data_IF_805020185841
#
_entry.id   IF_805020185841
#
_cell.length_a   1.000
_cell.length_b   1.000
_cell.length_c   1.000
_cell.angle_alpha   90.00
_cell.angle_beta   90.00
_cell.angle_gamma   90.00
#
_symmetry.space_group_name_H-M   'P 1'
#
loop_
_entity.id
_entity.type
_entity.pdbx_description
1 polymer ?
#
# COMPACT_ATOMS: atom_id res chain seq x y z
N UNK A 1 11.16 -12.24 -21.42
CA UNK A 1 11.17 -12.04 -20.33
C UNK A 1 9.81 -11.53 -20.01
N UNK A 2 8.98 -11.74 -18.79
CA UNK A 2 8.21 -11.18 -19.01
C UNK A 2 7.76 -9.91 -18.70
N UNK A 3 6.64 -9.03 -19.04
CA UNK A 3 6.32 -7.67 -19.17
C UNK A 3 6.27 -7.10 -17.72
N UNK A 4 5.59 -7.82 -16.91
CA UNK A 4 5.50 -7.60 -15.66
C UNK A 4 6.66 -7.40 -14.89
N UNK A 5 7.60 -8.31 -15.17
CA UNK A 5 9.09 -8.07 -14.47
C UNK A 5 9.53 -7.26 -14.60
N UNK A 6 9.34 -6.76 -16.41
CA UNK A 6 10.04 -5.37 -16.35
C UNK A 6 9.88 -4.41 -15.55
N UNK A 7 8.67 -4.45 -15.57
CA UNK A 7 8.02 -3.26 -15.22
C UNK A 7 8.42 -2.74 -13.85
N UNK A 8 8.19 -4.02 -12.89
CA UNK A 8 8.55 -4.72 -11.19
C UNK A 8 10.23 -4.04 -11.35
N UNK A 9 11.37 -4.36 -12.06
CA UNK A 9 12.31 -3.98 -12.17
C UNK A 9 12.72 -2.58 -12.22
N UNK A 10 12.23 -1.76 -12.95
CA UNK A 10 12.49 -0.37 -13.41
C UNK A 10 11.91 0.45 -12.25
N UNK A 11 10.57 -0.15 -11.27
CA UNK A 11 10.11 0.58 -10.08
C UNK A 11 10.69 0.12 -8.43
N UNK A 12 11.70 -0.71 -8.74
CA UNK A 12 12.66 -1.12 -7.52
C UNK A 12 13.24 -0.24 -6.56
N UNK A 13 13.65 1.44 -7.51
CA UNK A 13 14.34 2.07 -6.58
C UNK A 13 12.93 2.77 -5.85
N UNK A 14 11.96 3.07 -6.54
CA UNK A 14 10.53 3.82 -5.76
C UNK A 14 10.00 3.03 -4.75
N UNK A 15 9.60 1.64 -4.88
CA UNK A 15 9.51 0.48 -3.45
C UNK A 15 10.41 0.76 -2.47
N UNK A 16 11.69 0.45 -2.74
CA UNK A 16 12.77 0.86 -1.68
C UNK A 16 13.06 2.41 -1.38
N UNK A 17 12.47 3.18 -1.80
CA UNK A 17 12.62 4.64 -1.31
C UNK A 17 11.30 4.58 -0.13
N UNK A 18 9.89 4.43 -0.35
CA UNK A 18 8.46 4.02 -0.15
C UNK A 18 8.90 3.09 1.40
N UNK A 19 9.65 2.38 0.96
CA UNK A 19 9.94 1.09 2.04
C UNK A 19 10.85 1.47 3.42
N UNK A 20 11.85 2.47 2.57
CA UNK A 20 12.44 3.53 4.24
C UNK A 20 11.58 4.31 4.48
N UNK A 21 10.77 5.04 3.67
CA UNK A 21 9.76 5.95 4.98
C UNK A 21 8.97 5.38 5.51
N UNK A 22 8.38 4.42 5.49
CA UNK A 22 7.31 3.42 6.22
C UNK A 22 8.19 3.34 7.56
N UNK A 23 9.07 2.48 7.36
CA UNK A 23 10.23 1.77 8.42
C UNK A 23 11.08 2.83 9.40
N UNK A 24 10.80 4.22 9.02
CA UNK A 24 11.49 5.37 9.84
C UNK A 24 10.11 5.63 10.25
N UNK A 25 9.37 5.29 10.32
CA UNK A 25 7.78 6.10 10.88
C UNK A 25 7.52 4.87 12.47
N UNK A 26 8.01 5.35 13.55
CA UNK A 26 7.65 4.37 14.61
C UNK A 26 5.90 3.66 14.59
N UNK A 27 5.86 3.21 14.73
CA UNK A 27 4.57 1.93 14.72
C UNK A 27 4.61 0.97 15.37
N UNK A 28 4.58 1.74 16.90
CA UNK A 28 4.17 0.57 17.89
C UNK A 28 2.83 0.09 17.94
N UNK A 29 2.55 -1.32 19.08
CA UNK A 29 0.87 -1.62 19.02
C UNK A 29 0.41 -0.26 19.74
N UNK A 30 -0.83 -0.13 18.98
CA UNK A 30 -1.74 1.01 18.99
C UNK A 30 -1.08 2.58 18.81
N UNK A 31 -0.08 2.49 17.91
CA UNK A 31 0.70 4.02 17.35
C UNK A 31 0.85 3.86 15.97
N UNK A 32 -0.09 2.83 15.09
CA UNK A 32 0.36 2.64 13.93
C UNK A 32 -0.28 3.94 13.21
N UNK A 33 -1.30 4.36 13.38
CA UNK A 33 -1.61 5.70 12.91
C UNK A 33 -0.81 6.69 11.86
N UNK A 34 0.49 7.04 12.51
CA UNK A 34 1.27 7.48 11.66
C UNK A 34 1.49 6.76 9.99
N UNK A 35 1.40 5.24 10.46
CA UNK A 35 2.54 4.68 9.31
C UNK A 35 1.45 4.54 8.21
N UNK A 36 0.18 4.30 9.29
CA UNK A 36 -1.30 3.88 7.99
C UNK A 36 -1.51 5.65 7.46
N UNK A 37 -1.08 6.60 7.59
CA UNK A 37 -1.42 7.80 6.92
C UNK A 37 -0.75 8.32 5.67
N UNK A 38 0.74 7.59 5.77
CA UNK A 38 1.50 7.87 4.73
C UNK A 38 1.13 6.12 4.73
N UNK A 39 1.20 5.38 3.79
CA UNK A 39 0.64 3.61 2.83
C UNK A 39 -0.71 4.58 2.43
N UNK A 40 -1.58 5.21 3.08
CA UNK A 40 -2.87 5.40 2.65
C UNK A 40 -2.61 6.63 1.59
N UNK A 41 -1.88 7.58 1.67
CA UNK A 41 -1.13 8.91 0.90
C UNK A 41 -0.62 7.75 -0.68
N UNK A 42 0.23 6.79 -0.23
CA UNK A 42 0.74 5.83 -1.44
C UNK A 42 -0.09 5.49 -2.52
N UNK A 43 -1.14 4.90 -1.69
CA UNK A 43 -2.20 3.94 -2.59
C UNK A 43 -2.75 5.18 -3.59
N UNK A 44 -3.02 6.44 -2.71
CA UNK A 44 -3.95 7.23 -3.53
C UNK A 44 -2.77 8.04 -4.71
N UNK A 45 -1.39 7.71 -4.38
CA UNK A 45 -0.51 8.05 -5.78
C UNK A 45 -0.79 6.99 -6.24
N UNK A 46 -0.48 5.79 -6.10
CA UNK A 46 -0.49 4.99 -7.29
C UNK A 46 -1.64 4.68 -7.73
N UNK A 47 -3.23 5.03 -7.33
CA UNK A 47 -4.40 4.86 -8.00
C UNK A 47 -5.15 3.58 -7.40
N UNK A 48 -5.10 3.67 -6.22
CA UNK A 48 -6.50 3.14 -5.88
C UNK A 48 -7.38 4.21 -5.64
N UNK A 49 -8.66 3.18 -5.85
CA UNK A 49 -10.09 4.06 -6.18
C UNK A 49 -10.70 4.61 -5.26
N UNK A 50 -10.33 3.27 -3.85
CA UNK A 50 -11.26 3.15 -1.89
C UNK A 50 -9.89 3.16 -1.27
N UNK A 51 -9.58 3.94 -0.45
CA UNK A 51 -8.65 4.03 0.84
C UNK A 51 -9.94 3.88 1.97
N UNK A 52 -9.78 2.84 3.28
CA UNK A 52 -10.39 3.21 4.19
C UNK A 52 -9.77 2.35 5.50
N UNK A 53 -9.65 3.06 6.26
CA UNK A 53 -9.18 2.36 7.47
C UNK A 53 -10.41 1.40 8.34
N UNK A 54 -10.21 0.24 8.67
CA UNK A 54 -11.79 -0.08 9.45
C UNK A 54 -11.67 -0.06 10.93
N UNK A 55 -12.74 -0.63 11.80
CA UNK A 55 -12.45 -0.31 13.41
C UNK A 55 -11.35 -1.17 14.00
N UNK A 56 -10.75 -1.77 13.46
CA UNK A 56 -10.13 -2.54 14.29
C UNK A 56 -8.48 -1.59 13.48
N UNK A 57 -8.14 -0.64 12.87
CA UNK A 57 -7.07 -0.20 12.34
C UNK A 57 -6.65 -0.44 10.94
N UNK A 58 -7.21 -1.78 10.29
CA UNK A 58 -6.23 -1.92 8.92
C UNK A 58 -6.84 -1.14 7.88
N UNK A 59 -5.86 -0.77 6.66
CA UNK A 59 -5.55 0.08 6.00
C UNK A 59 -6.22 -0.97 4.73
N UNK A 60 -7.51 -1.01 4.35
CA UNK A 60 -8.07 -1.53 3.33
C UNK A 60 -8.15 -0.53 1.90
N UNK A 61 -7.52 -1.13 0.95
CA UNK A 61 -7.65 -0.14 -0.44
C UNK A 61 -8.35 -1.26 -1.59
N UNK A 62 -8.99 -0.72 -2.83
CA UNK A 62 -9.48 -1.59 -3.74
C UNK A 62 -9.47 -0.64 -5.09
N UNK A 63 -8.77 -1.66 -5.46
CA UNK A 63 -9.14 -1.01 -7.38
C UNK A 63 -9.81 -1.86 -8.40
N UNK A 64 -10.18 -1.12 -8.80
CA UNK A 64 -11.51 -2.06 -9.60
C UNK A 64 -12.92 -2.16 -8.97
N UNK A 65 -13.93 -2.61 -10.00
CA UNK A 65 -15.01 -2.73 -9.53
C UNK A 65 -16.25 -4.33 -9.82
N UNK A 66 -14.99 -5.36 -10.42
CA UNK A 66 -15.18 -6.36 -10.72
C UNK A 66 -16.03 -7.74 -10.41
N UNK A 67 -16.54 -8.51 -10.81
CA UNK A 67 -17.54 -9.36 -10.38
C UNK A 67 -16.68 -10.43 -9.93
N UNK A 68 -15.56 -10.73 -9.52
CA UNK A 68 -14.87 -11.48 -8.72
C UNK A 68 -13.74 -10.33 -8.12
N UNK A 69 -13.64 -10.60 -6.54
CA UNK A 69 -12.48 -10.19 -5.83
C UNK A 69 -11.39 -11.02 -5.49
N UNK A 70 -10.31 -10.51 -5.48
CA UNK A 70 -9.61 -11.13 -4.99
C UNK A 70 -8.70 -10.29 -3.99
N UNK A 71 -8.56 -10.84 -2.73
CA UNK A 71 -7.51 -10.10 -1.50
C UNK A 71 -6.68 -10.37 -1.52
N UNK A 72 -5.50 -9.31 -1.33
CA UNK A 72 -4.20 -9.86 -0.96
C UNK A 72 -3.88 -9.61 0.58
N UNK A 73 -3.29 -10.12 1.43
CA UNK A 73 -3.28 -9.72 2.55
C UNK A 73 -1.79 -10.25 3.49
N UNK A 74 -0.95 -9.90 3.80
CA UNK A 74 0.20 -10.25 4.36
C UNK A 74 0.52 -10.43 5.96
#
# INVERSE_FOLDING_TARGET
>A
MNEILKIARSLEGEVAAFLREIIAIPSMSSEEGAVIERIREEMARVGFEETRVDGLGNLLGRIGSGPRVLVIDS
#
